data_IF_174975419137
#
_entry.id   IF_174975419137
#
_cell.length_a   1.000
_cell.length_b   1.000
_cell.length_c   1.000
_cell.angle_alpha   90.00
_cell.angle_beta   90.00
_cell.angle_gamma   90.00
#
_symmetry.space_group_name_H-M   'P 1'
#
loop_
_entity.id
_entity.type
_entity.pdbx_description
1 polymer ?
#
# COMPACT_ATOMS: atom_id res chain seq x y z
N UNK A 1 -1.46 29.94 13.20
CA UNK A 1 -1.50 30.09 11.84
C UNK A 1 -0.37 28.88 10.86
N UNK A 2 0.58 29.80 11.38
CA UNK A 2 1.64 28.42 10.17
C UNK A 2 1.80 27.20 10.05
N UNK A 3 1.09 26.73 11.02
CA UNK A 3 1.25 25.42 11.32
C UNK A 3 0.24 24.24 10.20
N UNK A 4 -0.79 25.64 10.13
CA UNK A 4 -1.42 24.85 8.88
C UNK A 4 -1.19 24.95 7.47
N UNK A 5 -0.70 25.97 7.06
CA UNK A 5 0.10 26.31 5.80
C UNK A 5 0.59 25.31 5.89
N UNK A 6 1.66 24.82 6.75
CA UNK A 6 2.72 23.75 6.66
C UNK A 6 2.08 22.43 6.25
N UNK A 7 0.72 22.27 7.03
CA UNK A 7 -0.06 20.85 6.50
C UNK A 7 -0.90 21.08 5.05
N UNK A 8 -0.88 22.44 4.72
CA UNK A 8 -1.93 22.27 3.17
C UNK A 8 -0.96 22.49 2.14
N UNK A 9 0.89 22.52 2.46
CA UNK A 9 1.64 22.33 1.83
C UNK A 9 2.22 20.89 1.13
N UNK A 10 2.34 19.90 2.71
CA UNK A 10 2.66 18.97 2.30
C UNK A 10 1.25 17.92 1.39
N UNK A 11 -0.09 18.82 2.00
CA UNK A 11 -0.94 17.89 1.50
C UNK A 11 -1.18 18.15 -0.22
N UNK A 12 -0.22 19.35 -0.59
CA UNK A 12 -0.75 19.63 -2.19
C UNK A 12 0.65 18.85 -2.79
N UNK A 13 1.63 18.78 -2.15
CA UNK A 13 3.15 17.83 -2.65
C UNK A 13 2.51 16.51 -2.80
N UNK A 14 1.63 15.99 -2.13
CA UNK A 14 1.63 14.08 -2.13
C UNK A 14 0.51 14.26 -3.43
N UNK A 15 0.00 15.04 -3.78
CA UNK A 15 -0.99 14.80 -5.26
C UNK A 15 -0.04 14.96 -6.65
N UNK A 16 0.91 15.28 -6.39
CA UNK A 16 2.23 15.37 -7.56
C UNK A 16 3.15 14.19 -7.39
N UNK A 17 2.54 13.38 -6.46
CA UNK A 17 3.55 12.49 -6.43
C UNK A 17 3.40 11.43 -7.95
N UNK A 18 4.34 10.78 -8.15
CA UNK A 18 3.98 9.39 -9.27
C UNK A 18 3.76 8.91 -8.58
N UNK A 19 3.58 8.30 -7.09
CA UNK A 19 3.34 6.88 -6.59
C UNK A 19 2.09 7.16 -5.71
N UNK A 20 1.05 6.31 -5.64
CA UNK A 20 0.11 6.28 -4.82
C UNK A 20 0.68 5.08 -3.44
N UNK A 21 -0.20 5.52 -2.17
CA UNK A 21 0.43 4.73 -1.22
C UNK A 21 -0.86 3.89 -0.91
N UNK A 22 -0.90 2.18 -0.26
CA UNK A 22 -1.96 1.88 -0.24
C UNK A 22 -1.58 1.62 1.47
N UNK A 23 -2.70 1.84 2.23
CA UNK A 23 -2.28 1.39 3.84
C UNK A 23 -2.99 0.49 4.37
N UNK A 24 -2.95 -0.05 5.17
CA UNK A 24 -3.23 -1.72 5.86
C UNK A 24 -2.50 -2.64 5.63
N UNK A 25 -2.49 -3.83 6.18
CA UNK A 25 -1.71 -5.32 6.08
C UNK A 25 -2.32 -5.88 4.84
N UNK A 26 -1.54 -6.19 4.14
CA UNK A 26 -1.84 -7.05 3.01
C UNK A 26 -0.36 -7.97 2.98
N UNK A 27 -0.86 -8.83 2.14
CA UNK A 27 0.27 -9.73 1.42
C UNK A 27 0.23 -10.15 0.12
N UNK A 28 1.23 -10.56 0.02
CA UNK A 28 1.05 -11.28 -1.62
C UNK A 28 0.43 -12.61 -1.06
N UNK A 29 0.48 -13.34 -2.77
CA UNK A 29 -0.30 -14.96 -3.22
C UNK A 29 1.58 -15.73 -2.54
N UNK A 30 1.35 -16.60 -1.89
CA UNK A 30 2.12 -17.83 -1.12
C UNK A 30 2.80 -18.53 -2.56
N UNK A 31 4.61 -17.55 -2.59
CA UNK A 31 5.33 -18.50 -3.60
C UNK A 31 5.51 -19.75 -3.68
N UNK A 32 5.62 -20.42 -4.90
CA UNK A 32 6.21 -21.95 -4.89
C UNK A 32 6.96 -22.18 -3.94
N UNK A 33 7.96 -21.61 -2.93
CA UNK A 33 8.69 -21.99 -2.17
C UNK A 33 8.38 -21.64 -0.56
N UNK A 34 6.67 -21.53 -0.28
CA UNK A 34 6.32 -21.74 0.68
C UNK A 34 6.33 -19.99 1.50
N UNK A 35 7.05 -19.00 0.63
CA UNK A 35 7.39 -17.54 1.08
C UNK A 35 5.88 -16.62 0.82
N UNK A 36 6.70 -15.71 1.42
CA UNK A 36 5.33 -14.45 0.77
C UNK A 36 5.55 -12.96 1.25
N UNK A 37 5.19 -12.33 0.93
CA UNK A 37 5.60 -10.70 1.30
C UNK A 37 4.44 -10.27 2.39
N UNK A 38 4.68 -9.17 3.00
CA UNK A 38 3.74 -8.53 3.92
C UNK A 38 3.90 -7.06 4.41
N UNK A 39 3.02 -6.39 4.06
CA UNK A 39 3.11 -4.75 4.84
C UNK A 39 2.22 -4.04 5.00
N UNK A 40 2.28 -2.97 5.76
CA UNK A 40 1.09 -2.38 6.41
C UNK A 40 0.93 -0.93 5.39
N UNK A 41 2.06 -0.58 4.44
CA UNK A 41 2.27 0.71 3.98
C UNK A 41 3.02 -0.08 2.52
N UNK A 42 2.53 0.34 1.30
CA UNK A 42 2.92 -0.54 0.23
C UNK A 42 2.92 1.17 -1.00
N UNK A 43 3.90 1.48 -1.33
CA UNK A 43 4.03 2.13 -2.53
C UNK A 43 4.13 1.74 -4.00
N UNK A 44 2.63 2.20 -4.52
CA UNK A 44 2.54 1.69 -5.69
C UNK A 44 2.76 3.06 -6.82
N UNK A 45 3.39 2.56 -8.17
CA UNK A 45 3.29 3.17 -9.19
C UNK A 45 2.00 3.62 -9.79
N UNK A 46 1.67 4.67 -10.06
CA UNK A 46 0.49 5.10 -10.54
C UNK A 46 -0.37 3.97 -11.60
N UNK A 47 0.58 3.74 -12.44
CA UNK A 47 0.27 2.37 -13.52
C UNK A 47 -0.31 1.27 -13.35
N UNK A 48 0.01 1.35 -12.00
CA UNK A 48 -0.29 0.17 -11.25
C UNK A 48 -1.68 -0.01 -10.48
N UNK A 49 -1.99 0.86 -9.55
CA UNK A 49 -2.81 1.11 -8.69
C UNK A 49 -4.07 0.81 -8.70
N UNK A 50 -4.70 0.43 -10.36
CA UNK A 50 -5.71 -0.27 -10.20
C UNK A 50 -5.87 -1.74 -10.55
N UNK A 51 -4.75 -2.42 -10.13
CA UNK A 51 -4.62 -4.11 -10.68
C UNK A 51 -3.37 -4.27 -9.35
N UNK A 52 -3.22 -3.05 -8.13
CA UNK A 52 -2.28 -3.47 -7.22
C UNK A 52 -3.37 -4.91 -6.20
N UNK A 53 -4.78 -4.53 -5.83
CA UNK A 53 -5.46 -5.08 -4.84
C UNK A 53 -5.63 -6.55 -5.91
N UNK A 54 -5.33 -6.95 -7.20
CA UNK A 54 -5.68 -8.34 -7.77
C UNK A 54 -4.43 -9.49 -7.10
N UNK A 55 -2.76 -8.51 -6.61
CA UNK A 55 -1.84 -9.07 -6.58
C UNK A 55 -1.42 -9.14 -5.12
N UNK A 56 -1.65 -7.79 -4.57
CA UNK A 56 -1.85 -7.75 -2.97
C UNK A 56 -2.68 -6.97 -2.26
N UNK A 57 -3.00 -8.22 -1.55
CA UNK A 57 -4.42 -7.78 -0.72
C UNK A 57 -5.03 -8.34 0.57
N UNK A 58 -5.70 -7.84 1.02
CA UNK A 58 -5.94 -8.58 2.72
C UNK A 58 -6.30 -9.91 3.25
N UNK A 59 -7.18 -10.20 1.88
CA UNK A 59 -7.73 -11.62 1.53
C UNK A 59 -6.36 -12.80 1.72
N UNK A 60 -5.57 -12.41 0.87
CA UNK A 60 -3.93 -13.28 0.90
C UNK A 60 -3.15 -13.44 1.95
N UNK A 61 -3.69 -12.47 2.85
CA UNK A 61 -2.84 -12.32 4.62
C UNK A 61 -3.83 -13.26 5.29
N UNK A 62 -5.15 -13.62 5.42
CA UNK A 62 -5.72 -14.22 6.08
C UNK A 62 -5.47 -15.51 5.42
N UNK A 63 -5.50 -16.22 4.11
CA UNK A 63 -4.98 -17.15 3.02
C UNK A 63 -3.31 -17.89 3.91
N UNK A 64 -2.82 -16.64 3.94
CA UNK A 64 -1.47 -17.31 4.71
C UNK A 64 -1.16 -17.38 5.84
N UNK A 65 -2.49 -17.31 6.93
CA UNK A 65 -2.35 -17.53 8.01
C UNK A 65 -1.89 -16.54 9.02
N UNK A 66 -2.07 -14.86 8.82
CA UNK A 66 -1.63 -13.94 9.08
C UNK A 66 -3.10 -13.90 10.36
N UNK A 67 -2.93 -13.34 11.28
CA UNK A 67 -4.15 -12.42 12.34
C UNK A 67 -3.69 -11.01 11.95
N UNK A 68 -5.22 -10.60 11.74
CA UNK A 68 -5.28 -9.59 10.48
C UNK A 68 -5.17 -8.47 11.99
#
# INVERSE_FOLDING_TARGET
MHKFIYLFLILALTACSTHSVKLGKKCTKVASDDTYEKSFVWIVNKTNVDTFDEKINKENCTLNGEKL
#
